data_IF_470514515540
#
_entry.id   IF_470514515540
#
_cell.length_a   1.000
_cell.length_b   1.000
_cell.length_c   1.000
_cell.angle_alpha   90.00
_cell.angle_beta   90.00
_cell.angle_gamma   90.00
#
_symmetry.space_group_name_H-M   'P 1'
#
loop_
_entity.id
_entity.type
_entity.pdbx_description
1 polymer ?
#
# COMPACT_ATOMS: atom_id res chain seq x y z
N UNK A 1 40.79 32.15 -40.66
CA UNK A 1 40.63 30.36 -41.23
C UNK A 1 39.61 29.76 -39.85
N UNK A 2 38.57 29.55 -40.41
CA UNK A 2 37.61 29.17 -39.93
C UNK A 2 37.91 27.87 -39.42
N UNK A 3 38.02 27.29 -37.88
CA UNK A 3 38.15 26.76 -37.20
C UNK A 3 37.78 25.34 -37.35
N UNK A 4 38.22 24.00 -37.78
CA UNK A 4 37.32 22.78 -38.26
C UNK A 4 36.97 22.49 -36.59
N UNK A 5 35.52 23.05 -36.28
CA UNK A 5 34.57 22.30 -35.08
C UNK A 5 34.62 21.04 -34.93
N UNK A 6 35.48 20.60 -33.59
CA UNK A 6 35.71 19.01 -33.08
C UNK A 6 34.55 18.87 -32.77
N UNK A 7 33.94 17.44 -33.25
CA UNK A 7 32.47 17.71 -32.44
C UNK A 7 32.70 16.97 -31.25
N UNK A 8 31.82 17.28 -30.70
CA UNK A 8 31.44 17.15 -28.62
C UNK A 8 30.91 15.89 -28.68
N UNK A 9 31.89 15.37 -28.57
CA UNK A 9 31.54 13.46 -27.57
C UNK A 9 31.40 13.47 -26.08
N UNK A 10 30.97 12.50 -25.28
CA UNK A 10 31.35 12.12 -24.25
C UNK A 10 30.35 13.21 -23.40
N UNK A 11 30.82 13.77 -21.82
CA UNK A 11 30.65 14.60 -21.04
C UNK A 11 30.93 15.70 -21.57
N UNK A 12 30.01 16.91 -21.27
CA UNK A 12 30.22 18.20 -21.19
C UNK A 12 29.62 18.99 -20.03
N UNK A 13 30.39 19.68 -19.66
CA UNK A 13 29.99 20.70 -18.33
C UNK A 13 29.96 22.24 -18.74
N UNK A 14 28.95 22.97 -19.03
CA UNK A 14 29.08 24.26 -19.45
C UNK A 14 29.31 25.30 -18.39
N UNK A 15 29.37 26.36 -18.21
CA UNK A 15 30.08 27.47 -17.18
C UNK A 15 28.82 27.82 -16.32
N UNK A 16 28.27 27.28 -16.03
CA UNK A 16 26.91 27.31 -15.52
C UNK A 16 27.05 25.91 -14.60
N UNK A 17 27.52 25.08 -14.71
CA UNK A 17 27.77 23.76 -14.37
C UNK A 17 26.71 22.58 -14.60
N UNK A 18 26.30 23.03 -15.51
CA UNK A 18 24.95 21.87 -16.13
C UNK A 18 25.91 20.74 -16.93
N UNK A 19 26.13 19.53 -16.58
CA UNK A 19 26.29 18.46 -16.98
C UNK A 19 25.30 17.98 -18.41
N UNK A 20 25.95 17.74 -19.61
CA UNK A 20 25.60 17.35 -21.06
C UNK A 20 26.44 15.94 -21.18
N UNK A 21 25.68 14.94 -22.30
CA UNK A 21 26.49 14.17 -22.64
C UNK A 21 26.09 13.60 -24.16
N UNK A 22 27.27 13.65 -25.06
CA UNK A 22 26.56 13.69 -26.44
C UNK A 22 27.29 12.33 -27.10
N UNK A 23 26.87 11.63 -27.87
CA UNK A 23 27.14 9.93 -28.00
C UNK A 23 28.54 10.03 -28.98
N UNK A 24 29.24 9.08 -28.19
CA UNK A 24 30.84 9.48 -28.36
C UNK A 24 30.78 8.71 -29.93
N UNK A 25 30.11 8.31 -31.03
CA UNK A 25 29.74 7.47 -32.28
C UNK A 25 29.22 8.76 -32.89
N UNK A 26 27.88 9.26 -32.78
CA UNK A 26 27.26 10.27 -33.21
C UNK A 26 27.45 11.81 -33.15
N UNK A 27 28.16 12.05 -32.24
CA UNK A 27 28.25 13.33 -31.52
C UNK A 27 26.81 14.02 -30.94
N UNK A 28 25.62 13.50 -31.55
CA UNK A 28 24.47 13.79 -30.96
C UNK A 28 24.41 13.70 -29.44
N UNK A 29 23.63 14.85 -28.97
CA UNK A 29 23.12 15.55 -27.93
C UNK A 29 22.28 14.17 -27.71
N UNK A 30 22.41 14.00 -25.79
CA UNK A 30 21.40 13.10 -25.36
C UNK A 30 20.35 13.64 -24.57
N UNK A 31 19.07 13.08 -24.58
CA UNK A 31 17.64 13.70 -23.99
C UNK A 31 16.72 12.79 -23.67
N UNK A 32 16.45 12.75 -22.58
CA UNK A 32 15.34 12.29 -22.11
C UNK A 32 15.81 10.78 -21.10
N UNK A 33 15.05 9.74 -21.27
CA UNK A 33 14.96 9.04 -20.28
C UNK A 33 16.72 8.03 -20.99
N UNK A 34 17.77 7.79 -19.66
CA UNK A 34 18.80 6.95 -20.31
C UNK A 34 18.80 5.90 -19.33
N UNK A 35 18.91 4.87 -19.89
CA UNK A 35 19.44 3.44 -18.79
C UNK A 35 20.76 3.40 -18.45
N UNK A 36 21.48 3.28 -17.47
CA UNK A 36 23.12 2.77 -17.07
C UNK A 36 22.96 1.54 -16.89
N UNK A 37 24.19 1.39 -16.50
CA UNK A 37 24.76 0.00 -16.14
C UNK A 37 23.71 -0.33 -14.50
N UNK A 38 23.87 -1.42 -14.21
CA UNK A 38 23.50 -1.75 -12.60
C UNK A 38 21.59 -1.32 -12.78
N UNK A 39 20.83 -1.18 -13.73
CA UNK A 39 19.64 -0.74 -13.42
C UNK A 39 19.58 0.89 -13.38
N UNK A 40 20.06 1.63 -13.16
CA UNK A 40 20.56 2.75 -13.12
C UNK A 40 19.61 3.92 -14.17
N UNK A 41 18.81 4.74 -14.10
CA UNK A 41 18.59 5.66 -14.92
C UNK A 41 19.17 7.41 -14.49
N UNK A 42 19.08 7.98 -15.69
CA UNK A 42 19.54 9.89 -15.76
C UNK A 42 18.47 9.59 -16.59
N UNK A 43 17.64 11.02 -16.40
CA UNK A 43 17.02 11.63 -16.89
C UNK A 43 17.80 13.38 -17.39
N UNK A 44 17.83 13.58 -19.19
CA UNK A 44 18.49 14.82 -19.73
C UNK A 44 17.29 15.71 -20.38
N UNK A 45 17.32 16.82 -19.78
CA UNK A 45 16.27 17.67 -20.15
C UNK A 45 15.98 17.83 -21.94
N UNK A 46 14.42 17.92 -22.08
CA UNK A 46 13.90 17.24 -23.63
C UNK A 46 14.79 18.74 -24.40
N UNK A 47 14.37 19.72 -23.54
CA UNK A 47 14.88 21.27 -24.50
C UNK A 47 16.55 21.59 -24.60
N UNK A 48 17.25 20.95 -23.64
CA UNK A 48 18.41 21.16 -23.95
C UNK A 48 19.36 20.12 -23.48
N UNK A 49 19.70 18.77 -23.50
CA UNK A 49 19.85 17.82 -22.67
C UNK A 49 21.11 18.02 -21.39
N UNK A 50 20.09 18.67 -20.73
CA UNK A 50 20.77 18.98 -19.38
C UNK A 50 20.31 17.56 -18.20
N UNK A 51 21.34 17.23 -17.79
CA UNK A 51 21.62 15.87 -16.34
C UNK A 51 20.72 16.78 -15.75
N UNK A 52 19.66 16.04 -15.54
CA UNK A 52 18.67 16.27 -13.97
C UNK A 52 19.31 16.01 -12.77
N UNK A 53 19.27 16.78 -11.49
CA UNK A 53 20.05 17.04 -10.78
C UNK A 53 19.12 17.78 -9.51
N UNK A 54 18.74 17.14 -8.34
CA UNK A 54 17.96 17.54 -7.32
C UNK A 54 16.44 17.15 -7.39
N UNK A 55 15.56 17.75 -6.86
CA UNK A 55 14.36 17.58 -7.05
C UNK A 55 14.20 17.66 -8.56
N UNK A 56 13.34 16.99 -9.16
CA UNK A 56 12.41 16.61 -10.30
C UNK A 56 10.78 16.68 -10.08
N UNK A 57 9.81 17.50 -10.43
CA UNK A 57 8.52 17.65 -10.14
C UNK A 57 7.50 17.66 -12.00
N UNK A 58 6.68 16.78 -11.96
CA UNK A 58 6.09 16.43 -13.11
C UNK A 58 5.08 17.54 -13.21
N UNK A 59 3.86 16.97 -14.56
CA UNK A 59 2.86 18.05 -14.44
C UNK A 59 1.50 17.54 -13.68
N UNK A 60 1.91 16.21 -12.93
CA UNK A 60 0.99 16.02 -11.94
C UNK A 60 1.33 16.01 -10.31
N UNK A 61 2.50 17.06 -10.60
CA UNK A 61 3.10 17.06 -8.85
C UNK A 61 3.71 15.93 -8.41
N UNK A 62 3.78 14.98 -8.82
CA UNK A 62 4.69 13.83 -8.67
C UNK A 62 6.31 14.44 -8.74
N UNK A 63 6.83 13.73 -7.84
CA UNK A 63 8.49 14.40 -7.41
C UNK A 63 9.26 12.99 -7.43
N UNK A 64 10.20 13.27 -8.19
CA UNK A 64 11.77 12.22 -7.83
C UNK A 64 12.83 13.04 -7.67
N UNK A 65 14.15 12.45 -7.31
CA UNK A 65 15.08 12.94 -6.64
C UNK A 65 16.44 12.09 -7.62
N UNK A 66 17.26 12.97 -8.14
CA UNK A 66 18.76 12.80 -8.74
C UNK A 66 19.28 13.35 -7.95
N UNK A 67 20.59 12.03 -7.66
CA UNK A 67 21.53 12.52 -6.84
C UNK A 67 22.54 13.55 -7.44
N UNK A 68 23.03 14.93 -6.68
CA UNK A 68 23.72 15.82 -7.14
C UNK A 68 25.14 15.83 -8.35
N UNK A 69 25.83 14.42 -7.73
CA UNK A 69 26.98 14.52 -8.21
C UNK A 69 26.66 13.30 -9.64
N UNK A 70 26.06 12.62 -9.13
CA UNK A 70 26.35 10.79 -10.58
C UNK A 70 25.08 11.57 -11.58
N UNK A 71 23.70 12.19 -11.03
CA UNK A 71 22.76 12.39 -11.89
C UNK A 71 21.59 10.82 -11.83
N UNK A 72 21.87 9.93 -11.37
CA UNK A 72 21.23 9.08 -11.14
C UNK A 72 20.09 9.00 -10.08
N UNK A 73 18.74 8.66 -10.67
CA UNK A 73 17.46 8.63 -10.19
C UNK A 73 17.55 7.74 -8.73
N UNK A 74 17.32 8.03 -7.64
CA UNK A 74 17.01 7.64 -6.37
C UNK A 74 15.62 7.12 -6.59
N UNK A 75 15.96 5.49 -6.15
CA UNK A 75 15.14 5.00 -5.85
C UNK A 75 15.35 3.94 -4.45
N UNK A 76 14.21 3.60 -3.53
CA UNK A 76 14.21 2.33 -2.46
C UNK A 76 14.50 3.76 -1.06
N UNK A 77 14.88 3.71 -0.82
CA UNK A 77 15.81 4.23 0.65
C UNK A 77 16.22 5.23 0.37
N UNK A 78 16.07 6.62 0.52
CA UNK A 78 16.89 7.71 0.76
C UNK A 78 17.16 8.42 2.16
N UNK A 79 18.44 8.75 2.73
CA UNK A 79 18.95 9.09 4.25
C UNK A 79 19.41 10.36 3.79
N UNK A 80 18.61 11.44 4.16
CA UNK A 80 19.67 12.99 3.84
C UNK A 80 20.26 12.90 5.66
N UNK A 81 21.12 12.71 5.85
CA UNK A 81 22.17 12.66 7.16
C UNK A 81 22.19 14.00 8.34
N UNK A 82 22.31 14.90 7.20
CA UNK A 82 22.37 16.20 8.04
C UNK A 82 21.67 16.47 8.35
N UNK A 83 19.83 16.36 7.90
CA UNK A 83 18.57 16.75 8.43
C UNK A 83 18.02 15.46 9.33
N UNK A 84 18.52 14.53 9.23
CA UNK A 84 18.69 12.92 9.94
C UNK A 84 16.50 12.70 9.05
N UNK A 85 16.56 13.07 7.82
CA UNK A 85 15.16 12.58 7.31
C UNK A 85 15.54 11.59 6.38
N UNK A 86 14.34 10.42 6.27
CA UNK A 86 14.51 9.27 5.35
C UNK A 86 13.02 9.73 4.44
N UNK A 87 13.20 9.66 3.09
CA UNK A 87 12.63 9.41 1.63
C UNK A 87 12.49 7.93 1.24
N UNK A 88 11.52 7.76 0.80
CA UNK A 88 11.34 6.30 -0.33
C UNK A 88 10.80 6.62 -1.78
N UNK A 89 11.41 6.13 -2.38
CA UNK A 89 11.40 6.61 -4.20
C UNK A 89 10.67 5.02 -4.31
N UNK A 90 9.57 4.73 -5.00
CA UNK A 90 9.32 3.85 -6.03
C UNK A 90 10.27 2.97 -6.60
N UNK A 91 10.91 1.84 -6.89
CA UNK A 91 11.93 1.21 -7.52
C UNK A 91 11.63 1.42 -8.83
N UNK A 92 10.39 1.01 -9.37
CA UNK A 92 10.10 1.23 -10.72
C UNK A 92 9.75 2.44 -11.46
N UNK A 93 9.27 3.36 -10.74
CA UNK A 93 9.38 4.67 -11.28
C UNK A 93 9.82 5.57 -10.41
N UNK A 94 10.71 5.87 -9.49
CA UNK A 94 11.71 6.34 -8.73
C UNK A 94 10.70 7.67 -8.18
N UNK A 95 9.46 7.50 -8.73
CA UNK A 95 8.19 8.33 -7.71
C UNK A 95 8.48 8.67 -6.33
N UNK A 96 8.77 9.60 -5.41
CA UNK A 96 8.71 9.99 -3.91
C UNK A 96 7.69 9.52 -3.06
N UNK A 97 7.11 8.42 -2.35
CA UNK A 97 6.05 8.40 -1.14
C UNK A 97 5.59 9.32 -0.64
N UNK A 98 4.10 9.06 -0.64
CA UNK A 98 3.63 9.82 0.16
C UNK A 98 2.55 9.16 0.82
N UNK A 99 1.91 10.13 1.64
CA UNK A 99 0.92 8.73 2.51
C UNK A 99 1.33 7.65 3.40
N UNK A 100 0.48 6.96 3.69
CA UNK A 100 0.62 4.82 4.14
C UNK A 100 1.30 4.39 3.48
N UNK A 101 2.07 3.74 3.26
CA UNK A 101 2.77 2.66 2.12
C UNK A 101 3.20 1.34 2.71
N UNK A 102 3.24 0.49 3.01
CA UNK A 102 4.06 -0.97 2.89
C UNK A 102 5.17 -1.11 2.34
N UNK A 103 6.53 -1.05 2.90
CA UNK A 103 7.26 -1.50 2.26
C UNK A 103 8.10 -2.72 2.72
N UNK A 104 8.24 -3.74 2.10
CA UNK A 104 9.06 -5.40 2.99
C UNK A 104 8.38 -5.72 4.35
N UNK A 105 6.62 -5.49 4.11
CA UNK A 105 6.19 -5.99 5.25
C UNK A 105 5.81 -4.99 6.14
N UNK A 106 6.37 -4.13 6.07
CA UNK A 106 6.35 -3.36 7.29
C UNK A 106 5.37 -1.41 6.46
N UNK A 107 4.72 -1.02 7.45
CA UNK A 107 4.18 -0.28 7.06
C UNK A 107 5.07 1.33 7.39
N UNK A 108 4.57 2.33 6.56
CA UNK A 108 5.29 3.32 6.92
C UNK A 108 4.52 4.70 6.79
N UNK A 109 4.87 5.88 7.19
CA UNK A 109 3.93 6.84 6.78
C UNK A 109 4.88 7.98 6.31
N UNK A 110 4.58 8.88 5.15
CA UNK A 110 5.22 9.60 4.54
C UNK A 110 4.32 11.14 4.20
N UNK A 111 4.89 12.27 5.20
CA UNK A 111 4.37 13.72 4.84
C UNK A 111 3.66 13.61 3.27
N UNK A 112 3.15 14.37 3.44
CA UNK A 112 2.81 15.89 2.17
C UNK A 112 4.80 15.53 1.63
N UNK A 113 5.25 15.98 2.09
CA UNK A 113 6.57 16.43 1.47
C UNK A 113 7.88 15.14 1.15
N UNK A 114 7.05 14.46 1.66
CA UNK A 114 7.69 12.75 1.45
C UNK A 114 8.94 12.66 2.42
N UNK A 115 8.73 13.18 3.55
CA UNK A 115 9.55 12.70 4.66
C UNK A 115 8.89 11.71 5.53
N UNK A 116 9.46 10.65 5.95
CA UNK A 116 8.91 9.62 6.78
C UNK A 116 8.62 10.34 8.04
N UNK A 117 7.51 9.69 8.57
CA UNK A 117 7.42 10.41 9.75
C UNK A 117 7.85 9.09 11.40
N UNK A 118 8.18 9.40 12.08
CA UNK A 118 8.89 9.36 13.08
C UNK A 118 8.47 9.41 14.76
N UNK A 119 8.46 8.81 15.38
CA UNK A 119 8.35 8.95 16.99
C UNK A 119 6.51 9.80 16.91
N UNK A 120 5.63 9.70 16.24
CA UNK A 120 4.58 9.92 16.38
C UNK A 120 3.31 9.06 16.15
N UNK A 121 2.20 9.78 15.97
CA UNK A 121 0.82 9.05 15.58
C UNK A 121 0.43 9.74 14.73
N UNK A 122 -0.70 8.84 13.34
CA UNK A 122 -1.34 9.33 11.83
C UNK A 122 -2.27 8.77 12.18
N UNK A 123 -3.80 9.15 11.71
CA UNK A 123 -4.83 8.92 11.25
C UNK A 123 -5.03 8.70 10.47
N UNK A 124 -5.26 7.18 9.13
CA UNK A 124 -5.27 7.29 8.16
C UNK A 124 -6.80 6.21 7.97
N UNK A 125 -7.63 6.84 7.35
CA UNK A 125 -8.82 6.63 6.63
C UNK A 125 -9.48 5.78 8.04
N UNK A 126 -9.30 6.68 9.34
CA UNK A 126 -10.00 6.20 10.53
C UNK A 126 -9.08 5.59 11.13
N UNK A 127 -7.80 5.18 10.70
CA UNK A 127 -7.36 3.90 11.71
C UNK A 127 -5.96 4.94 12.37
N UNK A 128 -5.61 4.77 13.64
CA UNK A 128 -4.85 5.49 14.42
C UNK A 128 -3.61 4.35 13.78
N UNK A 129 -2.25 5.16 13.43
CA UNK A 129 -1.26 4.35 13.62
C UNK A 129 -0.35 4.83 14.87
N UNK A 130 0.24 4.16 15.52
CA UNK A 130 1.69 4.70 16.12
C UNK A 130 3.10 4.53 15.61
N UNK A 131 3.68 5.41 15.28
CA UNK A 131 4.91 5.40 14.22
C UNK A 131 6.16 5.85 15.46
N UNK A 132 6.91 3.96 15.75
CA UNK A 132 7.92 4.72 15.90
C UNK A 132 8.90 5.01 15.93
N UNK A 133 10.36 5.08 16.57
CA UNK A 133 11.07 5.92 16.48
C UNK A 133 12.34 5.56 15.03
N UNK A 134 11.95 4.62 14.46
CA UNK A 134 12.41 4.01 13.42
C UNK A 134 11.78 3.63 11.72
N UNK A 135 10.23 4.49 12.44
CA UNK A 135 9.48 4.80 11.23
C UNK A 135 8.37 3.80 10.89
N UNK A 136 8.50 2.86 11.76
CA UNK A 136 7.72 1.59 11.54
C UNK A 136 6.13 2.07 12.17
N UNK A 137 4.89 1.85 11.15
CA UNK A 137 3.56 2.66 11.40
C UNK A 137 2.84 0.98 11.84
N UNK A 138 2.63 1.05 13.29
CA UNK A 138 1.78 -0.35 13.52
C UNK A 138 0.14 0.34 13.78
N UNK A 139 -0.88 0.11 13.16
CA UNK A 139 -1.87 0.23 13.42
C UNK A 139 -2.10 0.25 15.06
N UNK A 140 -2.80 1.33 15.85
CA UNK A 140 -3.56 1.70 17.11
C UNK A 140 -4.34 0.78 16.79
N UNK A 141 -4.73 -0.78 16.88
CA UNK A 141 -5.84 -1.40 17.36
C UNK A 141 -6.27 -0.69 19.03
N UNK A 142 -6.63 0.57 18.97
CA UNK A 142 -7.93 0.82 19.13
C UNK A 142 -8.68 -0.67 18.65
N UNK A 143 -8.65 -1.69 19.65
CA UNK A 143 -9.99 -2.38 19.57
C UNK A 143 -11.05 -1.28 20.05
N UNK A 144 -11.75 -0.96 19.27
CA UNK A 144 -13.20 -0.18 19.68
C UNK A 144 -13.32 -0.66 21.14
N UNK A 145 -13.51 0.16 22.43
CA UNK A 145 -14.09 -0.49 23.07
C UNK A 145 -15.32 -0.88 23.15
N UNK A 146 -15.81 -2.16 22.45
CA UNK A 146 -16.63 -3.17 22.57
C UNK A 146 -17.05 -3.50 23.97
N UNK A 147 -17.55 -2.51 24.07
CA UNK A 147 -18.43 -2.71 25.46
C UNK A 147 -19.66 -4.00 25.00
N UNK A 148 -19.05 -5.58 25.06
CA UNK A 148 -19.59 -6.31 24.96
C UNK A 148 -20.40 -6.90 25.75
N UNK A 149 -21.70 -5.93 26.28
CA UNK A 149 -23.04 -6.26 26.52
C UNK A 149 -22.98 -7.77 25.67
N UNK A 150 -23.04 -8.72 26.70
CA UNK A 150 -23.83 -9.67 26.32
C UNK A 150 -23.12 -10.89 25.18
N UNK A 151 -21.62 -10.57 25.04
CA UNK A 151 -20.73 -11.29 24.41
C UNK A 151 -21.04 -11.45 22.65
N UNK A 152 -21.53 -10.13 22.72
CA UNK A 152 -21.18 -9.69 20.93
C UNK A 152 -20.15 -9.03 20.85
N UNK A 153 -19.54 -9.22 19.38
CA UNK A 153 -18.62 -8.65 18.58
C UNK A 153 -18.85 -7.86 18.02
N UNK A 154 -18.63 -6.35 18.12
CA UNK A 154 -18.86 -5.54 16.90
C UNK A 154 -17.79 -5.43 15.91
N UNK A 155 -17.47 -5.55 15.01
CA UNK A 155 -16.07 -5.54 13.76
C UNK A 155 -16.33 -4.27 13.07
N UNK A 156 -15.65 -3.15 13.08
CA UNK A 156 -15.13 -1.87 12.81
C UNK A 156 -15.04 -2.47 10.99
N UNK A 157 -15.97 -2.10 9.45
CA UNK A 157 -15.41 -1.64 8.62
C UNK A 157 -14.82 -0.58 8.41
N UNK A 158 -13.43 -0.55 8.26
CA UNK A 158 -13.09 1.05 7.69
C UNK A 158 -13.25 1.30 6.42
N UNK A 159 -13.61 0.90 5.64
CA UNK A 159 -13.85 1.46 4.02
C UNK A 159 -15.15 1.85 3.89
N UNK A 160 -16.24 1.38 4.45
CA UNK A 160 -17.68 2.32 5.21
C UNK A 160 -18.15 3.11 6.15
N UNK A 161 -16.91 3.00 6.84
CA UNK A 161 -17.17 3.61 8.33
C UNK A 161 -18.49 2.90 9.04
N UNK A 162 -18.58 1.89 9.13
CA UNK A 162 -19.77 0.87 9.38
C UNK A 162 -19.06 -0.07 10.74
N UNK A 163 -20.06 -0.13 11.81
CA UNK A 163 -19.60 -1.63 12.64
C UNK A 163 -20.63 -2.66 12.32
N UNK A 164 -20.53 -4.10 12.56
CA UNK A 164 -21.28 -4.86 12.15
C UNK A 164 -20.76 -5.52 13.20
N UNK A 165 -22.12 -5.91 13.94
CA UNK A 165 -22.19 -6.92 15.39
C UNK A 165 -22.53 -8.56 14.77
N UNK A 166 -21.30 -9.30 15.44
CA UNK A 166 -21.60 -10.36 15.65
C UNK A 166 -22.05 -10.73 16.82
N UNK A 167 -22.61 -12.20 16.86
CA UNK A 167 -23.64 -12.75 18.07
C UNK A 167 -22.29 -13.78 18.61
N UNK A 168 -22.11 -13.91 19.88
CA UNK A 168 -21.24 -14.71 20.70
C UNK A 168 -21.81 -16.52 20.76
N UNK A 169 -23.01 -16.30 20.77
CA UNK A 169 -23.94 -17.78 21.17
C UNK A 169 -24.27 -18.20 20.03
N UNK A 170 -23.85 -19.11 18.90
CA UNK A 170 -24.67 -19.86 18.46
C UNK A 170 -24.59 -21.45 18.61
N UNK A 171 -24.90 -21.69 19.86
CA UNK A 171 -24.91 -22.71 20.45
C UNK A 171 -26.05 -23.85 19.36
N UNK A 172 -25.83 -24.38 18.69
CA UNK A 172 -27.06 -25.69 17.95
C UNK A 172 -27.93 -24.31 17.30
N UNK A 173 -27.57 -23.66 16.08
CA UNK A 173 -28.71 -23.61 15.33
C UNK A 173 -29.63 -24.42 14.07
N UNK A 174 -30.01 -25.62 14.93
CA UNK A 174 -30.95 -26.35 13.48
C UNK A 174 -31.73 -25.78 12.81
N UNK A 175 -31.06 -25.55 11.06
CA UNK A 175 -31.86 -24.84 10.24
C UNK A 175 -31.21 -24.00 9.32
N UNK A 176 -30.03 -23.73 10.20
CA UNK A 176 -29.24 -22.50 9.92
C UNK A 176 -29.32 -22.61 8.04
N UNK A 177 -29.27 -23.41 6.95
CA UNK A 177 -29.14 -23.62 6.10
C UNK A 177 -30.77 -23.23 5.37
N UNK A 178 -31.81 -23.58 6.11
CA UNK A 178 -33.29 -23.47 5.63
C UNK A 178 -33.89 -21.82 5.23
N UNK A 179 -32.96 -20.64 5.66
CA UNK A 179 -33.05 -19.45 5.02
C UNK A 179 -34.16 -18.55 6.12
N UNK A 180 -34.38 -19.44 7.22
CA UNK A 180 -34.82 -18.75 8.58
C UNK A 180 -33.81 -17.80 9.75
N UNK A 181 -32.54 -18.44 9.53
CA UNK A 181 -31.95 -18.22 10.49
C UNK A 181 -30.88 -16.60 10.24
N UNK A 182 -31.04 -15.50 11.41
CA UNK A 182 -30.42 -14.51 11.20
C UNK A 182 -28.99 -14.10 10.86
N UNK A 183 -28.93 -13.36 10.01
CA UNK A 183 -27.77 -13.17 9.26
C UNK A 183 -26.13 -13.07 10.41
N UNK A 184 -26.03 -12.94 11.64
CA UNK A 184 -25.20 -13.19 12.32
C UNK A 184 -25.02 -14.52 12.70
N UNK A 185 -25.94 -15.06 12.88
CA UNK A 185 -25.88 -16.68 13.25
C UNK A 185 -25.19 -17.15 11.98
N UNK A 186 -25.45 -16.88 10.58
CA UNK A 186 -25.10 -17.17 9.46
C UNK A 186 -23.87 -17.25 9.23
N UNK A 187 -23.24 -15.77 9.65
CA UNK A 187 -21.67 -15.73 9.66
C UNK A 187 -21.08 -16.67 10.50
N UNK A 188 -21.83 -16.55 12.02
CA UNK A 188 -20.66 -17.45 12.49
C UNK A 188 -20.76 -18.64 12.37
N UNK A 189 -21.99 -19.49 12.06
CA UNK A 189 -21.66 -20.77 11.40
C UNK A 189 -20.60 -21.14 10.40
N UNK A 190 -20.66 -19.77 9.27
CA UNK A 190 -20.03 -19.97 8.33
C UNK A 190 -18.51 -19.96 8.83
N UNK A 191 -18.02 -18.80 9.84
CA UNK A 191 -16.58 -18.93 10.43
C UNK A 191 -16.37 -20.41 10.97
N UNK A 192 -17.18 -21.04 11.61
CA UNK A 192 -17.14 -21.90 13.00
C UNK A 192 -16.86 -23.42 11.49
N UNK A 193 -17.33 -23.34 10.17
CA UNK A 193 -17.01 -24.31 9.46
C UNK A 193 -15.90 -24.23 8.66
N UNK A 194 -15.58 -23.19 8.68
CA UNK A 194 -14.30 -22.73 7.63
C UNK A 194 -13.03 -22.40 8.64
N UNK A 195 -13.12 -21.76 9.37
CA UNK A 195 -11.52 -21.85 10.43
C UNK A 195 -12.13 -21.93 11.76
N UNK A 196 -12.97 -23.32 12.83
CA UNK A 196 -13.17 -23.56 13.89
C UNK A 196 -12.04 -23.57 14.43
N UNK A 197 -11.20 -24.71 13.77
CA UNK A 197 -10.11 -24.87 14.42
C UNK A 197 -9.22 -24.44 14.53
N UNK A 198 -8.90 -23.17 14.13
CA UNK A 198 -8.14 -22.01 13.67
C UNK A 198 -8.26 -21.02 15.16
N UNK A 199 -9.09 -21.17 16.02
CA UNK A 199 -9.17 -20.60 17.31
C UNK A 199 -10.19 -19.11 16.19
N UNK A 200 -10.21 -17.80 17.49
CA UNK A 200 -10.63 -16.64 17.37
C UNK A 200 -10.29 -15.97 16.22
N UNK A 201 -8.84 -16.17 15.91
CA UNK A 201 -8.23 -15.36 14.49
C UNK A 201 -8.54 -15.94 13.83
N UNK A 202 -8.49 -17.07 13.28
CA UNK A 202 -9.22 -17.56 12.36
C UNK A 202 -10.67 -17.27 11.98
N UNK A 203 -11.53 -17.26 12.84
CA UNK A 203 -13.09 -17.12 12.39
C UNK A 203 -13.08 -15.12 12.12
N UNK A 204 -12.19 -14.95 12.91
CA UNK A 204 -12.31 -13.36 13.01
C UNK A 204 -11.65 -13.20 11.48
N UNK A 205 -10.65 -13.72 10.66
CA UNK A 205 -10.69 -13.75 9.34
C UNK A 205 -11.35 -13.70 8.19
N UNK A 206 -11.97 -15.16 8.14
CA UNK A 206 -13.25 -15.57 7.38
C UNK A 206 -14.13 -14.49 7.73
N UNK A 207 -15.09 -14.09 8.87
CA UNK A 207 -16.04 -13.04 8.69
C UNK A 207 -15.37 -11.66 8.23
N UNK A 208 -14.24 -11.26 8.55
CA UNK A 208 -13.61 -10.01 7.34
C UNK A 208 -13.49 -10.06 5.57
N UNK A 209 -13.17 -11.47 5.97
CA UNK A 209 -13.15 -11.50 3.86
C UNK A 209 -14.85 -11.41 3.42
N UNK A 210 -16.16 -12.25 4.31
CA UNK A 210 -17.12 -12.61 3.98
C UNK A 210 -17.63 -10.71 3.98
N UNK A 211 -17.60 -9.87 4.80
CA UNK A 211 -17.89 -8.38 4.86
C UNK A 211 -17.15 -7.69 3.91
N UNK A 212 -16.11 -7.79 3.68
CA UNK A 212 -15.29 -7.18 2.44
C UNK A 212 -15.95 -7.73 1.36
N UNK A 213 -16.37 -9.05 1.00
CA UNK A 213 -17.07 -9.19 -0.40
C UNK A 213 -18.60 -8.45 -0.57
N UNK A 214 -18.94 -9.04 0.58
CA UNK A 214 -20.68 -8.38 0.62
C UNK A 214 -20.12 -6.74 0.03
N UNK A 215 -19.21 -5.78 0.71
CA UNK A 215 -19.17 -4.60 0.64
C UNK A 215 -18.51 -4.56 -0.75
N UNK A 216 -17.92 -5.23 -1.56
CA UNK A 216 -17.41 -5.03 -2.98
C UNK A 216 -18.39 -5.33 -3.91
N UNK A 217 -19.28 -6.63 -3.36
CA UNK A 217 -20.35 -6.80 -4.59
C UNK A 217 -21.85 -5.97 -4.44
N UNK A 218 -21.66 -4.88 -3.69
CA UNK A 218 -23.27 -4.21 -3.48
C UNK A 218 -24.45 -5.35 -3.44
N UNK A 219 -23.88 -6.14 -2.39
CA UNK A 219 -25.42 -7.13 -2.17
C UNK A 219 -25.49 -7.39 -0.54
N UNK A 220 -26.76 -7.45 -0.50
CA UNK A 220 -27.73 -7.69 0.93
C UNK A 220 -26.48 -8.98 1.13
N UNK A 221 -26.12 -8.73 2.59
CA UNK A 221 -25.43 -10.08 3.11
C UNK A 221 -25.82 -11.75 3.04
N UNK A 222 -27.08 -11.63 3.48
CA UNK A 222 -27.47 -13.16 3.23
C UNK A 222 -27.14 -13.70 1.78
N UNK A 223 -27.57 -12.71 0.75
CA UNK A 223 -26.83 -13.40 -0.78
C UNK A 223 -25.75 -13.55 -1.05
N UNK A 224 -24.67 -12.59 -0.37
CA UNK A 224 -23.45 -12.91 -0.62
C UNK A 224 -22.92 -13.99 0.32
N UNK A 225 -23.42 -14.82 1.35
CA UNK A 225 -22.89 -16.16 2.18
C UNK A 225 -23.96 -17.20 1.33
N UNK A 226 -25.22 -17.24 0.98
CA UNK A 226 -25.87 -18.23 0.63
C UNK A 226 -25.49 -18.70 -0.85
N UNK A 227 -25.33 -17.76 -1.53
CA UNK A 227 -24.69 -18.63 -2.66
C UNK A 227 -23.15 -18.91 -3.16
N UNK A 228 -22.41 -18.58 -2.72
CA UNK A 228 -20.53 -17.98 -3.33
C UNK A 228 -19.99 -19.19 -2.21
N UNK A 229 -20.48 -19.57 -1.32
CA UNK A 229 -19.79 -20.29 -0.07
C UNK A 229 -20.55 -21.87 -0.14
N UNK A 230 -19.58 -22.72 -1.15
CA UNK A 230 -19.97 -23.98 -1.07
C UNK A 230 -20.24 -24.55 -0.30
N UNK A 231 -19.54 -24.68 1.51
CA UNK A 231 -19.49 -25.10 2.58
C UNK A 231 -20.77 -25.44 3.31
N UNK A 232 -21.59 -23.93 2.95
CA UNK A 232 -23.07 -23.25 3.40
C UNK A 232 -24.11 -24.91 2.41
N UNK A 233 -23.82 -25.43 1.53
CA UNK A 233 -24.52 -26.18 0.88
C UNK A 233 -24.52 -27.56 1.32
N UNK A 234 -22.47 -27.95 1.89
CA UNK A 234 -22.31 -29.10 2.33
C UNK A 234 -23.06 -29.19 3.62
N UNK A 235 -23.26 -28.59 4.06
CA UNK A 235 -23.82 -28.41 5.60
C UNK A 235 -25.60 -29.04 5.23
N UNK A 236 -25.79 -28.78 4.24
CA UNK A 236 -27.15 -29.07 4.11
C UNK A 236 -26.91 -31.11 4.17
N UNK A 237 -26.02 -31.67 3.59
CA UNK A 237 -26.03 -32.74 3.88
C UNK A 237 -25.09 -33.61 4.74
N UNK A 238 -24.87 -32.97 5.84
CA UNK A 238 -23.92 -33.36 6.80
C UNK A 238 -24.58 -32.99 8.21
N UNK A 239 -25.14 -33.57 8.99
CA UNK A 239 -26.00 -32.87 10.13
C UNK A 239 -24.59 -32.71 11.19
N UNK A 240 -23.24 -32.91 10.52
CA UNK A 240 -21.86 -33.30 11.89
C UNK A 240 -21.34 -31.36 12.34
N UNK A 241 -21.90 -30.61 11.58
CA UNK A 241 -21.68 -29.41 11.84
C UNK A 241 -22.68 -29.02 12.52
N UNK A 242 -23.91 -28.72 12.77
CA UNK A 242 -24.78 -28.37 13.01
C UNK A 242 -25.60 -28.69 14.23
N UNK A 243 -25.07 -30.32 14.95
CA UNK A 243 -25.65 -30.76 16.18
C UNK A 243 -25.58 -29.93 17.47
#
# INVERSE_FOLDING_TARGET
TKGKGVMATGWMTDSKGHKRYFNPKTGKLTTGWVNCSKGRKRYFTKGGGIMATGWLTNSKGQKRYFYKTSGYMATKWVKNKSKNISYYFATSTGYMYTGLKTIDQKNYYFKSNGVMAVSTSVTVNGITYSIAANGVATAKTTKPNVNVGNGNVKIYDTRNSRYYTMVKEYKSHPGIANGKTSDEALLAALCESEAGDQGKIGMEAVALCVLNRTIKSDKEFPSTIRKPYSCLSGCKRSNDYFQ
#
